data_IF_197989553064
#
_entry.id   IF_197989553064
#
_cell.length_a   1.000
_cell.length_b   1.000
_cell.length_c   1.000
_cell.angle_alpha   90.00
_cell.angle_beta   90.00
_cell.angle_gamma   90.00
#
_symmetry.space_group_name_H-M   'P 1'
#
loop_
_entity.id
_entity.type
_entity.pdbx_description
1 polymer ?
#
# COMPACT_ATOMS: atom_id res chain seq x y z
N UNK A 1 18.38 24.01 29.31
CA UNK A 1 17.59 22.81 28.56
C UNK A 1 17.23 21.89 29.36
N UNK A 2 15.55 21.34 29.21
CA UNK A 2 15.25 20.54 29.99
C UNK A 2 14.93 19.51 28.09
N UNK A 3 15.37 18.44 28.86
CA UNK A 3 14.54 17.07 27.25
C UNK A 3 13.17 17.02 27.15
N UNK A 4 12.49 17.97 28.00
CA UNK A 4 10.91 18.24 27.48
C UNK A 4 11.09 19.41 26.73
N UNK A 5 11.73 20.58 26.44
CA UNK A 5 11.69 21.77 25.92
C UNK A 5 12.68 21.02 24.21
N UNK A 6 13.45 19.95 24.18
CA UNK A 6 13.64 19.50 22.95
C UNK A 6 12.42 19.31 22.32
N UNK A 7 11.89 17.95 23.39
CA UNK A 7 10.25 17.59 22.93
C UNK A 7 9.11 18.39 22.37
N UNK A 8 9.09 19.71 22.97
CA UNK A 8 8.61 20.57 22.50
C UNK A 8 8.93 21.05 21.49
N UNK A 9 10.03 21.54 20.89
CA UNK A 9 10.17 22.45 19.73
C UNK A 9 9.90 21.43 18.52
N UNK A 10 10.85 20.25 18.46
CA UNK A 10 10.68 19.21 17.71
C UNK A 10 8.48 18.75 17.41
N UNK A 11 7.52 19.20 18.24
CA UNK A 11 6.07 19.09 18.23
C UNK A 11 5.54 20.74 17.24
N UNK A 12 6.52 21.29 17.66
CA UNK A 12 6.49 22.85 16.20
C UNK A 12 7.08 22.81 14.87
N UNK A 13 7.96 21.82 14.61
CA UNK A 13 8.37 21.40 13.46
C UNK A 13 7.30 20.52 12.65
N UNK A 14 6.53 21.23 12.26
CA UNK A 14 5.25 20.91 11.18
C UNK A 14 5.78 19.98 10.18
N UNK A 15 5.82 18.29 10.55
CA UNK A 15 5.00 17.83 9.63
C UNK A 15 3.59 17.49 9.32
N UNK A 16 3.25 18.69 8.98
CA UNK A 16 2.23 18.68 7.92
C UNK A 16 2.75 18.17 6.83
N UNK A 17 3.14 16.32 6.66
CA UNK A 17 2.58 16.09 5.13
C UNK A 17 1.37 16.74 5.17
N UNK A 18 1.47 17.80 3.95
CA UNK A 18 0.48 17.73 2.98
C UNK A 18 0.49 17.11 2.31
N UNK A 19 -0.53 15.86 2.81
CA UNK A 19 -1.64 14.97 1.74
C UNK A 19 -2.10 16.12 0.66
N UNK A 20 -1.46 15.63 -0.02
CA UNK A 20 -1.69 16.31 -1.52
C UNK A 20 -3.29 15.74 -1.95
N UNK A 21 -4.03 16.92 -2.08
CA UNK A 21 -5.30 16.59 -2.62
C UNK A 21 -4.87 16.02 -3.57
N UNK A 22 -5.51 14.28 -3.95
CA UNK A 22 -5.42 14.02 -5.14
C UNK A 22 -6.23 14.88 -6.15
N UNK A 23 -5.60 15.21 -6.93
CA UNK A 23 -5.94 16.59 -8.02
C UNK A 23 -6.40 15.31 -9.12
N UNK A 24 -8.00 15.49 -9.37
CA UNK A 24 -9.18 14.56 -9.90
C UNK A 24 -8.20 14.48 -11.02
N UNK A 25 -8.42 13.11 -11.33
CA UNK A 25 -7.68 12.30 -12.74
C UNK A 25 -8.13 12.80 -13.89
N UNK A 26 -7.05 14.00 -14.56
CA UNK A 26 -7.59 13.87 -16.20
C UNK A 26 -7.00 12.44 -16.44
N UNK A 27 -7.74 11.82 -16.86
CA UNK A 27 -7.89 10.17 -17.54
C UNK A 27 -6.39 9.90 -17.94
N UNK A 28 -5.94 9.36 -16.92
CA UNK A 28 -5.29 8.29 -16.71
C UNK A 28 -4.21 7.49 -17.00
N UNK A 29 -3.83 8.81 -18.08
CA UNK A 29 -2.58 7.98 -19.09
C UNK A 29 -0.87 8.77 -18.64
N UNK A 30 -1.40 9.55 -17.62
CA UNK A 30 -0.31 10.80 -17.35
C UNK A 30 -0.24 10.32 -15.73
N UNK A 31 1.12 10.37 -15.26
CA UNK A 31 1.79 10.35 -13.94
C UNK A 31 3.12 11.14 -13.79
N UNK A 32 2.19 12.42 -12.80
CA UNK A 32 3.45 13.43 -12.33
C UNK A 32 4.72 12.49 -10.81
N UNK A 33 5.27 12.78 -11.63
CA UNK A 33 6.46 12.19 -10.60
C UNK A 33 6.31 13.07 -9.37
N UNK A 34 6.13 12.38 -7.76
CA UNK A 34 6.18 13.13 -6.56
C UNK A 34 7.30 13.89 -6.59
N UNK A 35 8.36 13.79 -6.44
CA UNK A 35 10.27 13.13 -6.05
C UNK A 35 10.37 14.95 -6.88
N UNK A 36 10.56 14.41 -8.87
CA UNK A 36 11.25 15.41 -9.20
C UNK A 36 10.26 15.93 -10.00
N UNK A 37 8.80 15.85 -10.13
CA UNK A 37 7.72 16.54 -11.37
C UNK A 37 7.89 16.47 -12.12
N UNK A 38 8.65 15.78 -12.92
CA UNK A 38 8.36 14.71 -14.20
C UNK A 38 7.14 14.07 -14.67
N UNK A 39 6.74 14.43 -15.68
CA UNK A 39 5.16 13.73 -16.38
C UNK A 39 5.67 12.90 -17.39
N UNK A 40 5.10 11.17 -16.93
CA UNK A 40 5.55 10.07 -17.27
C UNK A 40 3.81 9.59 -17.71
N UNK A 41 4.58 8.92 -18.65
CA UNK A 41 3.45 7.94 -19.61
C UNK A 41 3.37 6.45 -18.72
N UNK A 42 2.20 6.63 -18.46
CA UNK A 42 1.52 5.88 -16.65
C UNK A 42 2.26 4.07 -17.54
N UNK A 43 1.72 3.71 -18.69
CA UNK A 43 2.42 2.63 -19.37
C UNK A 43 3.59 1.89 -19.45
N UNK A 44 4.88 3.26 -19.46
CA UNK A 44 6.12 3.25 -19.33
C UNK A 44 6.75 2.96 -17.85
N UNK A 45 5.95 4.08 -16.92
CA UNK A 45 5.78 3.97 -15.81
C UNK A 45 5.78 2.42 -14.78
N UNK A 46 4.96 1.71 -15.81
CA UNK A 46 4.31 -0.02 -15.22
C UNK A 46 5.47 -1.04 -16.16
N UNK A 47 5.54 -0.51 -16.78
CA UNK A 47 6.92 -1.05 -17.76
C UNK A 47 8.63 -1.04 -17.15
N UNK A 48 9.04 -0.21 -16.74
CA UNK A 48 9.83 -0.10 -15.13
C UNK A 48 9.34 -0.47 -13.80
N UNK A 49 8.52 -1.14 -13.36
CA UNK A 49 8.28 -1.78 -12.23
C UNK A 49 8.06 -0.75 -11.33
N UNK A 50 7.19 0.37 -11.75
CA UNK A 50 6.65 1.61 -11.20
C UNK A 50 7.56 2.79 -10.45
N UNK A 51 8.47 2.68 -11.23
CA UNK A 51 9.84 3.66 -10.80
C UNK A 51 10.08 4.66 -11.68
N UNK A 52 10.20 5.27 -11.25
CA UNK A 52 10.01 6.63 -12.14
C UNK A 52 11.95 6.89 -13.33
N UNK A 53 12.12 6.42 -14.16
CA UNK A 53 13.03 6.92 -15.33
C UNK A 53 13.66 7.91 -14.81
N UNK A 54 13.43 9.02 -14.56
CA UNK A 54 14.01 10.22 -14.25
C UNK A 54 14.58 10.29 -13.26
N UNK A 55 14.35 9.84 -11.71
CA UNK A 55 14.89 10.46 -10.46
C UNK A 55 15.09 9.07 -9.70
N UNK A 56 14.52 8.00 -10.45
CA UNK A 56 14.57 6.12 -9.52
C UNK A 56 13.97 6.51 -8.25
N UNK A 57 12.51 7.64 -7.89
CA UNK A 57 11.98 7.32 -7.19
C UNK A 57 10.29 6.01 -7.67
N UNK A 58 10.58 5.32 -6.28
CA UNK A 58 9.31 4.33 -6.62
C UNK A 58 8.03 4.27 -5.98
N UNK A 59 7.48 4.83 -7.02
CA UNK A 59 6.30 4.72 -6.67
C UNK A 59 5.33 4.00 -6.16
N UNK A 60 4.24 3.89 -5.38
CA UNK A 60 3.55 2.84 -4.15
C UNK A 60 2.78 2.04 -5.73
N UNK A 61 2.86 0.84 -5.43
CA UNK A 61 1.94 -0.54 -6.24
C UNK A 61 1.15 -1.37 -5.21
N UNK A 62 0.26 -1.84 -5.56
CA UNK A 62 -0.46 -2.96 -5.04
C UNK A 62 0.06 -3.96 -4.75
N UNK A 63 -0.68 -4.75 -4.21
CA UNK A 63 -0.35 -6.19 -3.73
C UNK A 63 -0.36 -7.09 -5.65
N UNK A 64 -1.43 -6.99 -6.19
CA UNK A 64 -1.24 -7.57 -7.40
C UNK A 64 -0.05 -7.44 -8.42
N UNK A 65 0.37 -6.24 -8.70
CA UNK A 65 1.27 -5.35 -8.95
C UNK A 65 2.66 -6.05 -8.63
N UNK A 66 2.59 -6.20 -7.11
CA UNK A 66 3.85 -6.95 -6.75
C UNK A 66 4.22 -8.42 -6.91
N UNK A 67 2.89 -9.03 -6.63
CA UNK A 67 2.88 -10.33 -7.57
C UNK A 67 2.94 -10.62 -8.28
N UNK A 68 2.80 -10.21 -9.63
CA UNK A 68 3.29 -9.76 -11.10
C UNK A 68 4.98 -9.58 -11.33
N UNK A 69 5.25 -8.57 -10.06
CA UNK A 69 6.84 -8.46 -10.48
C UNK A 69 7.86 -9.45 -9.93
N UNK A 70 7.01 -10.13 -8.96
CA UNK A 70 8.24 -11.55 -8.52
C UNK A 70 7.77 -12.88 -9.19
N UNK A 71 6.56 -13.18 -8.97
CA UNK A 71 6.40 -14.80 -9.44
C UNK A 71 6.42 -14.60 -10.51
N UNK A 72 6.53 -16.36 -11.05
CA UNK A 72 6.47 -16.22 -12.34
C UNK A 72 5.78 -16.47 -13.05
N UNK A 73 5.63 -16.02 -14.31
CA UNK A 73 4.26 -15.88 -15.26
C UNK A 73 3.26 -17.08 -14.56
N UNK A 74 1.74 -16.62 -14.30
CA UNK A 74 0.84 -17.44 -13.80
C UNK A 74 0.95 -18.39 -12.84
N UNK A 75 2.19 -18.36 -12.68
CA UNK A 75 2.41 -19.21 -10.88
C UNK A 75 1.45 -19.38 -9.91
N UNK A 76 1.08 -18.08 -9.85
CA UNK A 76 0.54 -17.72 -8.52
C UNK A 76 -0.64 -18.09 -8.32
N UNK A 77 -1.20 -18.77 -7.17
CA UNK A 77 -2.10 -19.26 -6.97
C UNK A 77 -2.68 -19.47 -5.43
N UNK A 78 -3.71 -18.41 -4.85
CA UNK A 78 -3.93 -17.50 -4.16
C UNK A 78 -5.18 -18.48 -3.25
N UNK A 79 -4.26 -18.29 -1.97
CA UNK A 79 -5.09 -18.72 -0.76
C UNK A 79 -5.72 -17.87 0.08
N UNK A 80 -6.48 -18.52 0.89
CA UNK A 80 -7.17 -17.60 2.45
C UNK A 80 -7.74 -16.55 1.77
N UNK A 81 -8.80 -16.22 0.12
CA UNK A 81 -8.99 -15.09 -0.12
C UNK A 81 -10.68 -14.89 0.64
N UNK A 82 -11.00 -15.74 1.78
CA UNK A 82 -12.34 -15.82 2.05
C UNK A 82 -12.00 -15.03 3.75
N UNK A 83 -10.87 -14.90 3.78
CA UNK A 83 -10.16 -14.79 5.39
C UNK A 83 -10.83 -13.33 5.25
N UNK A 84 -11.71 -12.92 6.57
CA UNK A 84 -12.25 -11.90 6.77
C UNK A 84 -11.25 -11.48 8.18
N UNK A 85 -11.01 -10.03 9.03
CA UNK A 85 -10.52 -10.02 10.54
C UNK A 85 -11.58 -9.73 11.07
N UNK A 86 -11.43 -10.39 11.95
CA UNK A 86 -12.60 -10.28 13.67
C UNK A 86 -12.44 -8.97 14.54
N UNK A 87 -12.90 -8.44 15.31
CA UNK A 87 -12.94 -7.18 16.25
C UNK A 87 -13.25 -8.00 17.56
N UNK A 88 -11.99 -9.00 18.05
CA UNK A 88 -12.43 -9.44 19.33
C UNK A 88 -12.58 -8.49 20.72
N UNK A 89 -11.24 -7.51 20.54
CA UNK A 89 -11.56 -6.45 21.60
C UNK A 89 -12.72 -5.37 21.68
N UNK A 90 -13.74 -5.50 20.78
CA UNK A 90 -14.47 -3.88 20.09
C UNK A 90 -13.43 -2.44 19.87
N UNK A 91 -11.97 -2.78 19.88
CA UNK A 91 -11.29 -1.65 19.75
C UNK A 91 -12.13 -0.39 19.39
N UNK A 92 -11.82 0.50 19.86
CA UNK A 92 -11.83 1.97 19.15
C UNK A 92 -11.12 2.99 19.91
N UNK A 93 -10.35 3.63 19.07
CA UNK A 93 -9.56 4.61 18.72
C UNK A 93 -10.18 6.39 18.88
N UNK A 94 -10.27 6.81 17.59
CA UNK A 94 -10.78 7.97 17.49
C UNK A 94 -12.32 7.61 16.43
N UNK A 95 -12.06 6.38 15.73
CA UNK A 95 -13.45 6.01 14.98
C UNK A 95 -12.89 4.00 15.74
N UNK A 96 -14.28 3.75 15.54
CA UNK A 96 -14.24 1.87 16.02
C UNK A 96 -13.70 1.29 14.54
N UNK A 97 -13.46 0.09 15.09
CA UNK A 97 -12.11 -0.70 13.93
C UNK A 97 -13.03 -1.01 12.83
N UNK A 98 -14.09 -1.82 13.62
CA UNK A 98 -15.51 -2.62 12.65
C UNK A 98 -15.44 -1.54 11.42
N UNK A 99 -15.91 -0.10 11.63
CA UNK A 99 -16.09 1.28 10.73
C UNK A 99 -14.56 1.33 9.52
N UNK A 100 -13.45 1.31 10.37
CA UNK A 100 -12.59 1.54 9.72
C UNK A 100 -12.00 0.16 8.61
N UNK A 101 -12.60 -0.95 9.11
CA UNK A 101 -13.00 -1.95 8.18
C UNK A 101 -13.62 -2.67 7.61
N UNK A 102 -14.75 -1.83 7.48
CA UNK A 102 -15.64 -1.67 6.31
C UNK A 102 -15.44 -0.57 5.20
N UNK A 103 -15.00 0.29 5.67
CA UNK A 103 -14.91 1.52 4.66
C UNK A 103 -13.52 1.06 3.81
N UNK A 104 -12.49 0.38 4.39
CA UNK A 104 -11.40 -0.14 3.70
C UNK A 104 -11.68 -1.32 3.23
N UNK A 105 -12.57 -2.35 3.30
CA UNK A 105 -12.81 -3.52 2.31
C UNK A 105 -13.98 -2.97 1.42
N UNK A 106 -15.15 -1.72 1.37
CA UNK A 106 -15.20 -1.33 0.30
C UNK A 106 -14.56 -0.31 -0.70
N UNK A 107 -13.52 0.56 0.06
CA UNK A 107 -12.40 1.17 -1.24
C UNK A 107 -11.71 0.20 -2.08
N UNK A 108 -11.17 -0.92 -1.06
CA UNK A 108 -10.13 -1.51 -1.89
C UNK A 108 -10.84 -3.21 -2.89
N UNK A 109 -11.69 -3.30 -2.22
CA UNK A 109 -12.53 -5.04 -2.53
C UNK A 109 -11.56 -5.67 -2.23
N UNK A 110 -10.70 -5.69 -0.91
CA UNK A 110 -10.03 -7.08 -0.37
C UNK A 110 -10.71 -7.24 0.85
N UNK A 111 -10.81 -8.31 1.32
CA UNK A 111 -11.13 -8.65 2.79
C UNK A 111 -9.97 -8.31 4.01
N UNK A 112 -8.39 -7.91 3.55
CA UNK A 112 -7.99 -7.63 4.53
C UNK A 112 -7.05 -7.26 3.96
N UNK A 113 -5.61 -6.70 4.45
CA UNK A 113 -4.39 -6.09 4.15
C UNK A 113 -3.47 -6.81 3.36
N UNK A 114 -3.70 -8.47 3.40
CA UNK A 114 -2.56 -9.28 3.01
C UNK A 114 -3.00 -10.14 1.90
N UNK A 115 -2.46 -10.39 1.07
CA UNK A 115 -2.94 -11.55 0.15
C UNK A 115 -1.78 -12.45 0.01
N UNK A 116 -1.98 -13.95 0.15
CA UNK A 116 -1.44 -14.96 0.40
C UNK A 116 -1.24 -15.97 -0.94
N UNK A 117 -0.32 -16.62 -0.97
CA UNK A 117 -0.25 -17.62 -2.46
C UNK A 117 0.68 -18.62 -2.19
N UNK A 118 0.62 -19.26 -3.10
CA UNK A 118 1.67 -20.26 -3.72
C UNK A 118 2.10 -20.12 -5.14
N UNK A 119 2.75 -19.90 -5.21
CA UNK A 119 3.77 -19.53 -6.65
C UNK A 119 5.27 -20.36 -6.96
N UNK A 120 5.86 -19.87 -8.28
CA UNK A 120 7.11 -20.27 -8.24
C UNK A 120 7.99 -19.06 -8.34
N UNK A 121 9.18 -18.69 -8.01
CA UNK A 121 9.97 -17.64 -8.19
C UNK A 121 11.71 -18.11 -8.94
N UNK A 122 11.58 -18.19 -10.35
CA UNK A 122 12.81 -19.19 -11.00
C UNK A 122 12.58 -20.08 -10.73
N UNK A 123 11.77 -20.65 -11.15
CA UNK A 123 11.31 -21.97 -10.96
C UNK A 123 11.31 -23.04 -9.70
N UNK A 124 11.47 -21.86 -8.67
CA UNK A 124 11.68 -22.67 -7.52
C UNK A 124 9.89 -22.30 -6.65
N UNK A 125 9.40 -23.41 -6.16
CA UNK A 125 8.00 -23.46 -5.34
C UNK A 125 8.92 -22.43 -3.98
N UNK A 126 7.45 -21.33 -4.05
CA UNK A 126 7.62 -20.29 -3.35
C UNK A 126 6.05 -20.02 -2.04
N UNK A 127 5.84 -20.16 -1.13
CA UNK A 127 4.61 -19.54 -0.34
C UNK A 127 4.98 -17.95 -0.24
N UNK A 128 3.90 -17.13 -0.70
CA UNK A 128 4.08 -16.08 -0.48
C UNK A 128 2.97 -14.90 0.15
N UNK A 129 3.64 -13.99 0.79
CA UNK A 129 2.63 -13.36 1.42
C UNK A 129 2.56 -11.98 1.09
N UNK A 130 1.98 -11.26 0.24
CA UNK A 130 1.83 -9.53 0.01
C UNK A 130 1.04 -8.88 0.68
N UNK A 131 1.65 -7.46 1.38
CA UNK A 131 1.08 -6.39 2.24
C UNK A 131 0.63 -5.45 1.22
N UNK A 132 -0.49 -5.16 0.91
CA UNK A 132 -1.32 -3.49 0.69
C UNK A 132 -1.44 -2.88 1.28
N UNK A 133 -0.88 -1.67 0.94
CA UNK A 133 -0.90 -0.64 1.79
C UNK A 133 -1.83 0.53 1.71
N UNK A 134 -2.82 0.07 1.07
CA UNK A 134 -4.29 0.41 0.18
C UNK A 134 -5.50 0.07 1.43
N UNK A 135 -4.89 -0.58 1.94
CA UNK A 135 -5.95 -1.43 2.98
C UNK A 135 -5.45 -1.01 4.60
N UNK A 136 -5.97 0.03 5.06
CA UNK A 136 -5.91 0.57 6.59
C UNK A 136 -4.38 0.88 6.31
N UNK A 137 -3.63 1.40 5.69
CA UNK A 137 -2.10 1.35 5.41
C UNK A 137 -1.00 0.40 5.33
N UNK A 138 -1.45 -0.78 5.17
CA UNK A 138 -0.76 -1.50 5.99
C UNK A 138 -0.91 -2.70 7.49
N UNK A 139 -1.91 -1.46 8.23
CA UNK A 139 -2.43 -2.36 9.61
C UNK A 139 -2.50 -3.22 9.71
N UNK A 140 -2.04 -4.35 10.81
CA UNK A 140 -2.28 -5.98 10.69
C UNK A 140 -2.99 -6.17 11.67
N UNK A 141 -3.87 -6.93 11.09
CA UNK A 141 -5.24 -7.21 12.09
C UNK A 141 -5.02 -8.81 12.77
N UNK A 142 -6.27 -9.46 12.79
CA UNK A 142 -6.49 -10.81 13.39
C UNK A 142 -5.70 -11.64 12.18
N UNK A 143 -6.34 -11.28 10.94
CA UNK A 143 -6.11 -12.26 9.44
C UNK A 143 -4.21 -11.96 9.05
N UNK A 144 -3.84 -10.81 9.40
CA UNK A 144 -2.58 -11.00 8.99
C UNK A 144 -1.56 -11.69 9.85
#
# INVERSE_FOLDING_TARGET
MSLFDWFADRRKGQFVGKVSQETEESDGLWVKCPECGQVVYRKDLHANASVCSNCGYHHRIDSDERIVLIADQGSFKSLDRNLSPTDPLGFKDRRAYADRLRESQASTGMKDGVVTGLCQVEGMPMAMAVMDFRFMGGSMGSVV
#
